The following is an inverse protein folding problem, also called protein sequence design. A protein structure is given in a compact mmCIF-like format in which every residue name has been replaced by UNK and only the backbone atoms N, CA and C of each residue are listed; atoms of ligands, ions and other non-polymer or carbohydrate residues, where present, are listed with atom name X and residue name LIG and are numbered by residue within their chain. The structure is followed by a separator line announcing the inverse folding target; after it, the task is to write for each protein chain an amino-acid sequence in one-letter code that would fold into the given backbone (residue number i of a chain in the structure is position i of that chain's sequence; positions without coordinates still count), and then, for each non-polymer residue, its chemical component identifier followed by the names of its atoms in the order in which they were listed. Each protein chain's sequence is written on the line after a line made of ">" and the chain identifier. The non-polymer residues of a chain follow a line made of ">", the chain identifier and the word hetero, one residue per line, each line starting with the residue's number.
data_IF_099405984247
#
_entry.id   IF_099405984247
#
_cell.length_a   1.000
_cell.length_b   1.000
_cell.length_c   1.000
_cell.angle_alpha   90.00
_cell.angle_beta   90.00
_cell.angle_gamma   90.00
#
_symmetry.space_group_name_H-M   'P 1'
#
loop_
_entity.id
_entity.type
_entity.pdbx_description
1 polymer ?
#
# COMPACT_ATOMS: atom_id res chain seq x y z
N UNK A 1 21.39 5.20 -19.15
CA UNK A 1 20.49 6.94 -18.43
C UNK A 1 20.59 6.59 -17.00
N UNK A 2 21.27 6.92 -15.76
CA UNK A 2 20.36 6.61 -14.58
C UNK A 2 19.27 7.33 -14.49
N UNK A 3 18.34 6.65 -13.96
CA UNK A 3 16.48 7.06 -13.51
C UNK A 3 16.80 8.04 -12.79
N UNK A 4 16.52 9.59 -13.00
CA UNK A 4 16.53 10.82 -11.89
C UNK A 4 15.94 10.21 -10.51
N UNK A 5 16.37 10.23 -9.43
CA UNK A 5 15.60 10.25 -8.36
C UNK A 5 14.66 10.63 -8.66
N UNK A 6 13.44 10.21 -8.03
CA UNK A 6 11.94 10.38 -8.09
C UNK A 6 11.97 11.73 -7.09
N UNK A 7 11.71 13.30 -7.44
CA UNK A 7 11.36 14.22 -6.45
C UNK A 7 10.08 13.75 -5.70
N UNK A 8 10.27 13.96 -4.34
CA UNK A 8 8.75 13.94 -3.49
C UNK A 8 7.70 14.82 -3.78
N UNK A 9 5.93 13.71 -3.71
CA UNK A 9 5.50 15.01 -4.42
C UNK A 9 4.13 13.68 -3.59
N UNK A 10 3.40 14.46 -3.10
CA UNK A 10 1.89 14.17 -2.99
C UNK A 10 0.93 14.11 -4.29
N UNK A 11 1.54 12.93 -4.63
CA UNK A 11 0.75 12.06 -5.88
C UNK A 11 -1.11 11.81 -5.98
N UNK A 12 -2.00 12.48 -7.03
CA UNK A 12 -3.07 11.90 -6.54
C UNK A 12 -3.30 11.04 -7.50
N UNK A 13 -4.12 9.94 -7.04
CA UNK A 13 -4.41 8.53 -7.82
C UNK A 13 -5.29 8.02 -7.73
N UNK A 14 -6.58 8.84 -9.18
CA UNK A 14 -8.12 9.41 -8.51
C UNK A 14 -8.38 9.76 -7.17
N UNK A 15 -9.42 8.98 -6.14
CA UNK A 15 -9.49 10.24 -5.02
C UNK A 15 -8.34 9.87 -3.91
N UNK A 16 -7.32 9.41 -4.09
CA UNK A 16 -6.31 8.65 -3.16
C UNK A 16 -5.29 9.95 -3.76
N UNK A 17 -4.51 10.39 -2.30
CA UNK A 17 -3.34 11.47 -2.09
C UNK A 17 -2.65 10.00 -1.42
N UNK A 18 -1.25 9.68 -2.62
CA UNK A 18 -0.16 8.71 -2.19
C UNK A 18 1.25 9.87 -2.07
N UNK A 19 1.46 9.58 -0.43
CA UNK A 19 2.76 10.24 -0.30
C UNK A 19 3.39 9.35 -0.97
N UNK A 20 4.38 9.57 -1.58
CA UNK A 20 5.72 9.19 -2.15
C UNK A 20 7.04 9.86 -1.72
N UNK A 21 7.48 8.87 -1.07
CA UNK A 21 8.91 9.69 -0.25
C UNK A 21 9.86 9.38 -1.08
N UNK A 22 10.03 10.68 -1.99
CA UNK A 22 11.51 10.73 -3.04
C UNK A 22 12.58 10.65 -1.62
N UNK A 23 13.91 11.14 -2.20
CA UNK A 23 15.26 11.40 -1.75
C UNK A 23 15.45 12.03 -0.59
N UNK A 24 15.27 12.06 0.29
CA UNK A 24 15.99 13.17 1.16
C UNK A 24 14.93 13.35 2.63
N UNK A 25 13.36 12.68 2.59
CA UNK A 25 12.93 12.70 3.70
C UNK A 25 13.34 11.30 4.26
N UNK A 26 13.35 11.95 5.86
CA UNK A 26 14.41 11.19 7.14
C UNK A 26 12.95 10.19 7.43
N UNK A 27 11.39 10.37 7.83
CA UNK A 27 10.41 9.78 8.08
C UNK A 27 9.08 10.82 8.17
N UNK A 28 7.94 10.09 8.35
CA UNK A 28 6.63 10.86 8.91
C UNK A 28 6.95 11.34 10.23
N UNK A 29 6.93 12.29 10.74
CA UNK A 29 6.63 12.84 11.83
C UNK A 29 5.19 13.18 12.61
N UNK A 30 4.68 12.28 13.77
CA UNK A 30 3.43 12.48 14.31
C UNK A 30 3.40 13.81 16.00
N UNK A 31 3.16 15.25 15.52
CA UNK A 31 3.32 15.97 16.47
C UNK A 31 2.16 16.49 17.29
N UNK A 32 2.20 16.68 18.62
CA UNK A 32 0.67 17.34 19.10
C UNK A 32 1.34 19.37 18.34
N UNK A 33 0.01 20.04 18.03
CA UNK A 33 -0.24 20.94 18.10
C UNK A 33 -0.75 22.36 18.91
N UNK A 34 -1.43 21.57 19.81
CA UNK A 34 -2.57 22.02 21.01
C UNK A 34 -2.74 21.13 22.02
N UNK A 35 -2.08 21.65 23.52
CA UNK A 35 -1.63 20.89 24.91
C UNK A 35 -3.08 20.95 25.65
N UNK A 36 -4.25 21.62 24.77
CA UNK A 36 -5.49 22.07 25.60
C UNK A 36 -5.94 20.48 25.37
N UNK A 37 -7.12 20.32 26.83
CA UNK A 37 -7.53 18.69 26.88
C UNK A 37 -8.89 18.54 26.18
N UNK A 38 -9.34 19.66 25.48
CA UNK A 38 -10.14 19.61 25.13
C UNK A 38 -10.69 19.43 23.24
N UNK A 39 -9.33 19.90 22.32
CA UNK A 39 -9.06 20.05 21.42
C UNK A 39 -7.50 19.53 21.25
N UNK A 40 -7.28 18.00 21.62
CA UNK A 40 -6.17 17.91 21.01
C UNK A 40 -5.97 17.41 19.76
N UNK A 41 -5.31 18.32 18.75
CA UNK A 41 -5.21 18.13 17.58
C UNK A 41 -3.40 17.57 16.95
N UNK A 42 -3.17 16.78 16.16
CA UNK A 42 -1.92 16.25 15.83
C UNK A 42 -1.87 16.59 14.44
N UNK A 43 -0.92 16.89 13.82
CA UNK A 43 0.08 16.88 13.10
C UNK A 43 1.03 15.94 12.12
N UNK A 44 0.45 15.13 10.92
CA UNK A 44 1.72 14.72 10.35
C UNK A 44 2.50 15.18 9.54
N UNK A 45 3.63 15.12 9.36
CA UNK A 45 4.89 15.83 8.97
C UNK A 45 5.10 15.21 8.16
N UNK A 46 5.89 15.06 6.61
CA UNK A 46 6.90 14.53 6.06
C UNK A 46 8.59 15.43 7.28
N UNK A 47 9.06 14.98 7.63
CA UNK A 47 10.59 15.66 7.99
C UNK A 47 11.95 15.14 7.51
N UNK A 48 12.52 16.05 7.26
CA UNK A 48 13.88 15.71 6.36
C UNK A 48 14.99 15.99 7.33
N UNK A 49 16.23 15.28 6.85
CA UNK A 49 17.49 15.00 8.06
C UNK A 49 17.83 16.76 8.30
N UNK A 50 17.67 17.56 7.84
CA UNK A 50 18.02 19.00 7.73
C UNK A 50 17.28 19.82 8.34
N UNK A 51 16.31 19.77 8.70
CA UNK A 51 15.14 20.36 9.63
C UNK A 51 13.83 20.87 8.95
N UNK A 52 14.47 20.17 7.59
CA UNK A 52 12.69 20.87 6.70
C UNK A 52 11.49 20.09 7.19
N UNK A 53 10.02 20.34 7.34
CA UNK A 53 9.12 19.76 7.71
C UNK A 53 8.22 20.26 6.78
N UNK A 54 7.41 19.62 6.38
CA UNK A 54 5.74 19.54 5.77
C UNK A 54 4.54 19.11 6.28
N UNK A 55 3.82 19.73 6.69
CA UNK A 55 2.38 19.04 6.90
C UNK A 55 1.54 18.94 5.94
N UNK A 56 1.16 17.12 6.41
CA UNK A 56 0.66 16.47 5.35
C UNK A 56 -0.73 16.35 5.72
N UNK A 57 -1.42 16.14 6.83
CA UNK A 57 -2.79 15.87 7.72
C UNK A 57 -2.86 16.92 9.28
N UNK A 58 -3.34 16.76 9.45
CA UNK A 58 -3.92 17.56 10.64
C UNK A 58 -5.36 16.83 11.38
N UNK A 59 -4.88 15.97 12.33
CA UNK A 59 -6.07 14.84 12.75
C UNK A 59 -6.46 14.95 14.43
N UNK A 60 -7.20 14.22 14.63
CA UNK A 60 -7.85 14.07 15.89
C UNK A 60 -6.83 13.08 16.62
N UNK A 61 -7.09 12.33 17.67
CA UNK A 61 -6.28 11.77 18.49
C UNK A 61 -6.85 10.19 18.66
N UNK A 62 -8.10 10.02 17.78
CA UNK A 62 -8.85 8.67 17.34
C UNK A 62 -8.48 8.46 16.19
N UNK A 63 -8.18 9.58 15.56
CA UNK A 63 -7.81 8.62 13.91
C UNK A 63 -5.76 8.68 13.60
N UNK A 64 -4.85 9.70 14.04
CA UNK A 64 -4.07 10.23 13.69
C UNK A 64 -3.01 8.54 13.94
N UNK A 65 -3.09 8.05 15.46
CA UNK A 65 -2.32 7.14 14.99
C UNK A 65 -2.63 5.82 13.77
N UNK A 66 -3.90 5.86 13.36
CA UNK A 66 -4.13 4.70 12.22
C UNK A 66 -3.34 5.35 11.23
N UNK A 67 -3.64 6.43 11.10
CA UNK A 67 -3.42 7.60 9.82
C UNK A 67 -2.04 7.33 9.39
N UNK A 68 -1.21 8.01 10.47
CA UNK A 68 0.26 7.24 10.69
C UNK A 68 1.11 6.53 10.34
N UNK A 69 0.34 5.26 10.55
CA UNK A 69 0.94 4.24 10.15
C UNK A 69 0.20 3.40 8.88
N UNK A 70 -0.36 4.13 8.41
CA UNK A 70 -1.06 3.95 6.90
C UNK A 70 -0.20 4.68 5.78
N UNK A 71 0.43 5.96 6.54
CA UNK A 71 1.01 6.77 5.50
C UNK A 71 2.72 5.92 5.67
N UNK A 72 3.42 5.35 6.87
CA UNK A 72 4.24 4.60 6.74
C UNK A 72 4.30 3.51 5.88
N UNK A 73 3.16 2.64 5.83
CA UNK A 73 2.85 1.80 5.00
C UNK A 73 3.00 1.67 3.54
N UNK A 74 2.01 2.96 3.30
CA UNK A 74 2.37 3.33 1.93
C UNK A 74 3.21 3.35 1.62
N UNK A 75 4.11 4.31 1.80
CA UNK A 75 5.12 5.37 1.63
C UNK A 75 6.81 4.45 1.33
N UNK A 76 6.61 3.65 2.85
CA UNK A 76 7.95 2.92 3.07
C UNK A 76 8.85 3.49 3.60
N UNK A 77 8.65 5.19 4.38
CA UNK A 77 9.09 6.04 5.40
C UNK A 77 8.80 5.37 6.70
N UNK A 78 10.24 5.79 7.65
CA UNK A 78 9.86 5.52 8.73
C UNK A 78 9.08 6.37 9.39
N UNK A 79 8.41 5.48 10.31
CA UNK A 79 7.75 6.51 11.60
C UNK A 79 8.12 7.09 12.63
N UNK A 80 8.15 8.49 12.99
CA UNK A 80 8.71 9.09 14.03
C UNK A 80 7.65 9.87 14.88
N UNK A 81 7.79 10.47 15.89
CA UNK A 81 7.32 11.12 17.00
C UNK A 81 8.23 12.30 17.27
N UNK A 82 7.91 13.58 17.34
CA UNK A 82 8.12 14.90 17.74
C UNK A 82 7.38 15.18 18.81
N UNK A 83 8.18 15.45 19.88
CA UNK A 83 7.65 15.89 20.96
C UNK A 83 7.50 17.48 20.84
N UNK A 84 7.58 18.16 21.79
CA UNK A 84 6.41 19.34 22.09
C UNK A 84 7.86 20.32 21.97
N UNK A 85 8.99 19.72 22.56
CA UNK A 85 10.42 20.34 22.20
C UNK A 85 11.15 20.31 21.07
N UNK A 86 10.35 19.57 20.39
CA UNK A 86 11.19 19.71 18.93
C UNK A 86 12.15 18.56 18.79
N UNK A 87 12.13 17.65 19.42
CA UNK A 87 12.96 16.17 20.07
C UNK A 87 12.04 15.31 18.98
N UNK A 88 13.14 14.98 17.67
CA UNK A 88 12.42 14.07 16.79
C UNK A 88 12.61 12.39 17.20
N UNK A 89 12.41 11.41 17.72
CA UNK A 89 12.42 10.03 17.74
C UNK A 89 12.10 9.45 17.18
N UNK A 90 12.84 7.66 16.98
CA UNK A 90 11.73 6.39 16.52
C UNK A 90 11.02 5.89 17.93
N UNK A 91 9.91 5.66 17.36
CA UNK A 91 8.98 5.00 18.31
C UNK A 91 9.23 3.53 18.48
N UNK A 92 10.03 2.73 17.46
CA UNK A 92 10.44 1.59 16.87
C UNK A 92 11.61 1.22 16.53
N UNK A 93 12.64 0.39 17.05
CA UNK A 93 14.20 0.42 16.33
C UNK A 93 13.68 -0.12 15.31
N UNK A 94 15.02 0.89 14.38
CA UNK A 94 14.56 0.78 12.81
C UNK A 94 16.29 -0.33 12.25
N UNK A 95 15.69 -1.12 11.65
CA UNK A 95 16.77 -1.75 11.20
C UNK A 95 17.77 -0.87 9.91
N UNK A 96 17.04 0.31 9.89
CA UNK A 96 17.77 1.33 8.87
C UNK A 96 17.12 1.04 7.29
N UNK A 97 17.68 2.03 6.34
CA UNK A 97 17.17 1.41 4.97
C UNK A 97 18.21 0.45 4.55
N UNK A 98 17.02 -0.31 3.72
CA UNK A 98 17.46 -2.11 3.24
C UNK A 98 17.86 -1.91 1.48
N UNK A 99 19.28 -1.75 1.04
CA UNK A 99 19.12 -1.60 -0.20
C UNK A 99 18.53 -2.94 -0.89
N UNK A 100 17.37 -2.55 -1.43
CA UNK A 100 16.67 -3.54 -2.09
C UNK A 100 17.49 -3.45 -3.53
N UNK A 101 18.07 -4.44 -3.80
CA UNK A 101 18.46 -4.91 -5.43
C UNK A 101 17.37 -5.10 -6.34
N UNK A 102 17.50 -5.11 -7.94
CA UNK A 102 16.65 -5.60 -8.71
C UNK A 102 15.91 -6.31 -8.84
N UNK A 103 14.54 -6.13 -8.21
CA UNK A 103 13.46 -7.04 -8.02
C UNK A 103 13.32 -8.55 -8.70
N UNK A 104 14.08 -9.36 -8.71
CA UNK A 104 14.29 -10.88 -9.88
C UNK A 104 13.40 -11.14 -9.26
N UNK A 105 12.03 -11.51 -10.56
CA UNK A 105 10.55 -12.26 -10.44
C UNK A 105 11.63 -13.58 -10.65
N UNK A 106 11.30 -14.82 -9.21
CA UNK A 106 11.50 -15.36 -9.32
C UNK A 106 11.03 -16.81 -10.03
N UNK A 107 9.53 -16.91 -10.62
CA UNK A 107 8.66 -17.17 -11.27
C UNK A 107 8.13 -16.20 -12.59
N UNK A 108 8.86 -16.66 -13.88
CA UNK A 108 8.68 -15.81 -14.86
C UNK A 108 6.54 -15.34 -14.96
N UNK A 109 5.89 -16.02 -14.23
CA UNK A 109 4.21 -15.76 -14.28
C UNK A 109 3.38 -15.66 -13.18
N UNK A 110 4.62 -15.78 -12.00
CA UNK A 110 3.82 -15.69 -10.50
C UNK A 110 2.56 -14.64 -10.32
N UNK A 111 2.72 -13.76 -11.13
CA UNK A 111 2.03 -12.83 -11.54
C UNK A 111 0.86 -12.93 -11.50
N UNK A 112 0.56 -14.28 -12.68
CA UNK A 112 -0.65 -14.34 -12.63
C UNK A 112 -1.21 -15.62 -11.67
N UNK A 113 -0.35 -15.80 -10.55
CA UNK A 113 -1.25 -16.90 -9.86
C UNK A 113 -2.89 -16.71 -9.40
N UNK A 114 -2.81 -15.44 -9.12
CA UNK A 114 -4.87 -15.25 -8.52
C UNK A 114 -5.56 -15.29 -10.04
N UNK A 115 -4.86 -15.55 -11.46
CA UNK A 115 -5.68 -15.92 -12.48
C UNK A 115 -6.28 -17.93 -12.75
N UNK A 116 -7.46 -18.09 -13.21
CA UNK A 116 -7.48 -19.30 -13.05
C UNK A 116 -6.74 -20.05 -14.48
N UNK A 117 -5.78 -20.60 -14.34
CA UNK A 117 -4.72 -21.56 -15.63
C UNK A 117 -5.91 -22.00 -16.63
N UNK A 118 -5.45 -21.70 -17.79
CA UNK A 118 -6.40 -21.40 -19.50
C UNK A 118 -7.01 -23.00 -19.92
N UNK A 119 -6.27 -24.28 -19.38
CA UNK A 119 -6.44 -25.56 -19.09
C UNK A 119 -8.05 -25.64 -18.20
N UNK A 120 -8.02 -25.51 -17.17
CA UNK A 120 -9.11 -25.33 -16.38
C UNK A 120 -10.02 -24.46 -17.10
N UNK A 121 -10.16 -23.71 -17.90
CA UNK A 121 -11.59 -22.91 -18.58
C UNK A 121 -11.96 -23.63 -20.02
N UNK A 122 -11.21 -24.73 -20.03
CA UNK A 122 -12.07 -25.51 -21.25
C UNK A 122 -12.84 -26.09 -20.20
N UNK A 123 -14.07 -26.01 -20.69
CA UNK A 123 -15.80 -27.01 -20.43
C UNK A 123 -15.36 -28.29 -21.78
N UNK A 124 -15.39 -29.39 -21.03
CA UNK A 124 -15.18 -30.30 -21.76
C UNK A 124 -16.26 -30.15 -22.69
N UNK A 125 -16.53 -30.91 -23.73
CA UNK A 125 -17.67 -30.75 -24.60
C UNK A 125 -18.33 -32.10 -24.42
N UNK A 126 -19.38 -31.94 -23.63
CA UNK A 126 -20.39 -32.92 -23.68
C UNK A 126 -20.06 -33.80 -24.50
N UNK A 127 -20.14 -35.51 -24.33
CA UNK A 127 -19.72 -36.94 -25.08
C UNK A 127 -21.53 -37.16 -24.77
N UNK A 128 -22.04 -36.90 -26.06
CA UNK A 128 -23.39 -37.79 -26.54
C UNK A 128 -22.57 -39.39 -26.53
N UNK A 129 -24.21 -39.84 -25.53
CA UNK A 129 -23.64 -41.65 -26.09
C UNK A 129 -23.80 -41.50 -27.37
N UNK A 130 -23.06 -43.05 -28.03
CA UNK A 130 -23.72 -43.16 -29.23
C UNK A 130 -24.98 -43.93 -29.50
N UNK A 131 -25.68 -43.94 -28.73
CA UNK A 131 -27.01 -44.34 -28.76
C UNK A 131 -27.89 -43.32 -27.53
N UNK A 132 -28.98 -42.84 -28.21
CA UNK A 132 -29.81 -41.56 -27.79
C UNK A 132 -30.49 -42.86 -26.16
N UNK A 133 -30.44 -42.33 -25.47
CA UNK A 133 -31.08 -42.68 -23.89
C UNK A 133 -32.75 -43.11 -24.23
N UNK A 134 -33.20 -44.17 -24.37
CA UNK A 134 -34.73 -43.98 -24.85
C UNK A 134 -35.64 -44.45 -22.99
N UNK A 135 -36.63 -43.23 -22.92
CA UNK A 135 -37.36 -43.77 -21.46
C UNK A 135 -38.70 -43.79 -22.00
N UNK A 136 -39.12 -44.63 -22.00
CA UNK A 136 -40.72 -44.81 -22.26
C UNK A 136 -40.93 -44.83 -23.51
N UNK A 137 -39.85 -45.55 -24.55
CA UNK A 137 -40.56 -45.48 -26.16
C UNK A 137 -40.33 -44.09 -26.96
N UNK A 138 -40.49 -43.00 -26.10
CA UNK A 138 -40.10 -41.99 -27.05
C UNK A 138 -38.58 -41.37 -26.88
N UNK A 139 -38.19 -40.65 -28.23
CA UNK A 139 -36.89 -40.38 -28.53
C UNK A 139 -36.71 -38.64 -27.94
N UNK A 140 -35.81 -38.38 -26.53
CA UNK A 140 -36.05 -37.10 -26.46
C UNK A 140 -35.22 -36.26 -26.46
N UNK A 141 -34.44 -36.40 -27.35
CA UNK A 141 -33.74 -35.22 -28.71
C UNK A 141 -33.75 -35.75 -30.34
N UNK A 142 -34.42 -34.89 -30.57
CA UNK A 142 -34.29 -34.68 -32.25
C UNK A 142 -32.88 -34.46 -32.90
#
# INVERSE_FOLDING_TARGET
>A
MPAQPDAPRIERIASVRILRGGAGWRGIAMRMTNTGREDERFELALTAGDGRSITVAVLDQDDVVAIWRDCGRASGLPLLIETSDGVISEPYPQLGRLALGPVRIRRRHSFLNGRRPRFLVRRKTGRLSERPVVVAGERLTD
#
